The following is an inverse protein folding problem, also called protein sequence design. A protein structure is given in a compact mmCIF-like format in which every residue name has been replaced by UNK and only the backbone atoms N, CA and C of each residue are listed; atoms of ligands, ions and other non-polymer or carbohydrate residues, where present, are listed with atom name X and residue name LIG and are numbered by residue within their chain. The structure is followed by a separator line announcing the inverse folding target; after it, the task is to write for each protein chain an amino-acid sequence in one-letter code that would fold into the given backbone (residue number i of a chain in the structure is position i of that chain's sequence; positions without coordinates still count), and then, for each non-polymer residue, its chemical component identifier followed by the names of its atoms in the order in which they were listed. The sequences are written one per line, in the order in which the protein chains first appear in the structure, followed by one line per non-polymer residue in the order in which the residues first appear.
data_IF_982722147712
#
_entry.id   IF_982722147712
#
_cell.length_a   1.000
_cell.length_b   1.000
_cell.length_c   1.000
_cell.angle_alpha   90.00
_cell.angle_beta   90.00
_cell.angle_gamma   90.00
#
_symmetry.space_group_name_H-M   'P 1'
#
loop_
_entity.id
_entity.type
_entity.pdbx_description
1 polymer ?
#
# COMPACT_ATOMS: atom_id res chain seq x y z
N UNK A 1 -10.10 27.69 -10.36
CA UNK A 1 -9.96 25.95 -9.60
C UNK A 1 -10.20 25.31 -10.75
N UNK A 2 -9.51 24.20 -10.76
CA UNK A 2 -9.48 22.86 -11.63
C UNK A 2 -10.34 22.12 -12.05
N UNK A 3 -11.27 22.35 -11.15
CA UNK A 3 -12.38 21.55 -11.62
C UNK A 3 -13.55 22.57 -11.52
N UNK A 4 -14.93 22.08 -12.19
CA UNK A 4 -15.96 22.64 -12.55
C UNK A 4 -17.60 21.81 -11.65
N UNK A 5 -17.20 21.08 -10.86
CA UNK A 5 -18.30 20.51 -10.03
C UNK A 5 -17.56 19.67 -8.92
N UNK A 6 -18.96 19.22 -8.36
CA UNK A 6 -18.42 18.35 -6.88
C UNK A 6 -18.21 16.69 -7.38
N UNK A 7 -18.67 16.31 -8.47
CA UNK A 7 -18.52 14.85 -8.96
C UNK A 7 -17.34 15.17 -9.87
N UNK A 8 -16.95 16.30 -9.75
CA UNK A 8 -14.94 16.35 -10.82
C UNK A 8 -14.38 16.21 -9.89
N UNK A 9 -14.38 17.07 -8.22
CA UNK A 9 -13.54 15.98 -7.55
C UNK A 9 -13.46 15.07 -6.30
N UNK A 10 -15.18 14.47 -6.95
CA UNK A 10 -14.98 13.07 -6.05
C UNK A 10 -14.23 12.27 -7.25
N UNK A 11 -14.50 12.20 -8.66
CA UNK A 11 -13.68 11.39 -9.57
C UNK A 11 -12.34 11.55 -9.31
N UNK A 12 -11.62 12.79 -9.40
CA UNK A 12 -10.86 12.74 -9.01
C UNK A 12 -10.29 12.05 -8.29
N UNK A 13 -10.64 12.20 -6.79
CA UNK A 13 -10.52 11.63 -5.36
C UNK A 13 -10.52 9.84 -5.73
N UNK A 14 -11.67 9.60 -6.34
CA UNK A 14 -11.60 8.40 -6.41
C UNK A 14 -10.87 7.72 -7.37
N UNK A 15 -10.43 8.44 -8.34
CA UNK A 15 -9.44 8.05 -9.31
C UNK A 15 -8.09 7.92 -8.66
N UNK A 16 -7.74 8.57 -7.77
CA UNK A 16 -6.61 8.81 -7.08
C UNK A 16 -6.13 7.66 -6.32
N UNK A 17 -7.28 7.35 -5.55
CA UNK A 17 -7.74 6.30 -4.31
C UNK A 17 -7.06 4.93 -4.90
N UNK A 18 -8.08 4.68 -5.99
CA UNK A 18 -7.94 3.36 -7.31
C UNK A 18 -6.40 3.05 -7.16
N UNK A 19 -5.19 4.46 -7.71
CA UNK A 19 -4.25 4.50 -8.46
C UNK A 19 -3.37 3.37 -7.11
N UNK A 20 -3.76 3.80 -5.89
CA UNK A 20 -3.01 3.87 -4.90
C UNK A 20 -3.41 2.59 -4.35
N UNK A 21 -4.79 1.86 -4.66
CA UNK A 21 -5.14 0.56 -4.34
C UNK A 21 -4.16 -0.47 -5.26
N UNK A 22 -4.01 -0.15 -6.45
CA UNK A 22 -3.64 -0.90 -7.76
C UNK A 22 -2.29 -1.61 -7.01
N UNK A 23 -1.46 -0.11 -6.80
CA UNK A 23 0.11 -0.16 -6.27
C UNK A 23 0.21 -0.73 -4.86
N UNK A 24 -0.94 -0.73 -3.87
CA UNK A 24 -0.62 -1.65 -2.50
C UNK A 24 -0.72 -2.90 -3.45
N UNK A 25 -1.88 -3.48 -3.99
CA UNK A 25 -2.50 -4.63 -4.64
C UNK A 25 -1.00 -5.85 -4.96
N UNK A 26 -0.06 -4.86 -6.02
CA UNK A 26 0.79 -5.10 -6.44
C UNK A 26 2.44 -5.62 -5.23
N UNK A 27 2.37 -4.71 -4.56
CA UNK A 27 3.30 -4.74 -3.33
C UNK A 27 2.72 -5.89 -2.67
N UNK A 28 1.45 -6.37 -2.44
CA UNK A 28 0.95 -7.19 -1.55
C UNK A 28 1.36 -8.39 -2.20
N UNK A 29 1.21 -8.70 -3.15
CA UNK A 29 1.57 -9.73 -4.60
C UNK A 29 3.17 -10.16 -4.63
N UNK A 30 3.99 -9.19 -4.39
CA UNK A 30 5.32 -9.42 -4.18
C UNK A 30 5.93 -9.97 -2.79
N UNK A 31 4.91 -9.18 -1.81
CA UNK A 31 5.39 -9.71 -0.51
C UNK A 31 4.84 -11.20 -0.31
N UNK A 32 3.68 -11.70 -0.69
CA UNK A 32 3.25 -13.53 -1.17
C UNK A 32 4.17 -14.39 -1.64
N UNK A 33 4.84 -13.35 -3.02
CA UNK A 33 6.37 -14.47 -3.93
C UNK A 33 7.59 -14.13 -2.66
N UNK A 34 7.36 -13.32 -2.32
CA UNK A 34 8.95 -12.97 -0.88
C UNK A 34 8.57 -14.19 0.21
N UNK A 35 8.04 -14.28 0.91
CA UNK A 35 7.15 -14.93 1.79
C UNK A 35 7.63 -16.51 1.45
N UNK A 36 6.99 -16.94 0.53
CA UNK A 36 7.48 -18.18 0.09
C UNK A 36 8.76 -18.45 -0.46
N UNK A 37 9.18 -17.91 -1.10
CA UNK A 37 10.62 -17.78 -1.20
C UNK A 37 11.93 -18.15 0.25
N UNK A 38 11.30 -17.51 1.19
CA UNK A 38 11.82 -16.97 2.31
C UNK A 38 11.78 -18.30 2.94
N UNK A 39 10.41 -19.13 2.89
CA UNK A 39 9.85 -20.23 3.45
C UNK A 39 10.90 -21.71 3.09
N UNK A 40 11.36 -21.53 1.45
CA UNK A 40 12.56 -22.35 0.92
C UNK A 40 13.18 -22.52 1.28
N UNK A 41 13.60 -21.11 1.44
CA UNK A 41 15.32 -20.76 1.57
C UNK A 41 15.60 -21.38 3.07
N UNK A 42 14.27 -20.60 4.28
CA UNK A 42 14.71 -21.84 5.54
C UNK A 42 14.45 -23.08 5.94
N UNK A 43 13.53 -23.76 5.02
CA UNK A 43 13.83 -25.05 5.19
C UNK A 43 15.05 -25.50 4.70
N UNK A 44 15.29 -25.05 3.82
CA UNK A 44 17.08 -25.76 2.80
C UNK A 44 17.82 -25.46 3.92
N UNK A 45 18.56 -24.60 4.57
CA UNK A 45 18.96 -23.98 5.90
C UNK A 45 18.91 -25.05 6.92
N UNK A 46 17.57 -25.40 7.43
CA UNK A 46 17.12 -26.65 8.34
C UNK A 46 17.28 -27.89 7.65
N UNK A 47 17.39 -28.22 6.77
CA UNK A 47 17.66 -29.14 6.05
C UNK A 47 18.84 -29.96 5.80
N UNK A 48 19.95 -28.61 5.67
CA UNK A 48 21.21 -28.44 6.07
C UNK A 48 21.75 -29.09 7.19
N UNK A 49 21.28 -28.46 8.05
CA UNK A 49 21.42 -28.57 9.60
C UNK A 49 21.52 -30.16 9.98
N UNK A 50 20.20 -30.47 9.87
CA UNK A 50 20.50 -31.77 9.98
C UNK A 50 20.60 -32.56 9.47
N UNK A 51 21.53 -32.47 8.41
CA UNK A 51 22.03 -33.36 7.36
C UNK A 51 23.72 -33.27 8.40
N UNK A 52 23.63 -32.51 9.52
CA UNK A 52 25.17 -31.91 9.64
C UNK A 52 25.98 -31.52 9.03
N UNK A 53 25.23 -30.68 7.62
CA UNK A 53 26.32 -29.51 7.19
C UNK A 53 26.17 -28.18 7.13
N UNK A 54 27.10 -27.30 6.58
CA UNK A 54 26.99 -25.78 7.53
C UNK A 54 26.28 -25.19 6.11
N UNK A 55 25.47 -24.34 6.55
CA UNK A 55 25.00 -23.42 5.87
C UNK A 55 25.85 -22.27 5.00
N UNK A 56 25.76 -22.47 3.84
CA UNK A 56 26.58 -21.32 3.40
C UNK A 56 25.91 -19.96 3.24
N UNK A 57 27.35 -18.90 3.54
CA UNK A 57 27.35 -17.49 3.44
C UNK A 57 25.99 -16.84 2.59
N UNK A 58 26.07 -17.26 1.54
CA UNK A 58 25.26 -17.50 0.40
C UNK A 58 23.65 -17.69 0.33
N UNK A 59 23.05 -18.48 1.18
CA UNK A 59 21.77 -18.77 1.73
C UNK A 59 21.62 -17.67 2.69
N UNK A 60 22.26 -17.60 3.34
CA UNK A 60 22.30 -16.70 5.06
C UNK A 60 21.67 -15.17 4.28
N UNK A 61 22.84 -14.96 3.23
CA UNK A 61 22.42 -13.33 2.58
C UNK A 61 21.23 -13.74 1.81
N UNK A 62 20.74 -14.53 1.34
CA UNK A 62 19.63 -14.55 0.51
C UNK A 62 18.41 -14.30 1.07
N UNK A 63 18.36 -15.26 2.62
CA UNK A 63 17.68 -15.16 3.84
C UNK A 63 17.19 -13.68 4.10
N UNK A 64 18.05 -12.98 4.51
CA UNK A 64 18.24 -11.78 4.51
C UNK A 64 18.06 -10.30 3.92
N UNK A 65 18.28 -10.38 2.62
CA UNK A 65 17.47 -9.82 1.74
C UNK A 65 16.44 -10.13 1.22
N UNK A 66 15.70 -11.49 1.18
CA UNK A 66 14.60 -12.03 1.11
C UNK A 66 13.63 -10.94 2.33
N UNK A 67 14.28 -11.10 3.53
CA UNK A 67 13.04 -10.44 4.83
C UNK A 67 13.28 -8.87 4.40
N UNK A 68 14.51 -8.15 4.10
CA UNK A 68 14.14 -6.81 3.94
C UNK A 68 13.30 -6.37 2.97
N UNK A 69 13.35 -7.28 1.67
CA UNK A 69 12.31 -6.98 0.88
C UNK A 69 10.92 -7.39 1.25
N UNK A 70 10.70 -8.02 2.13
CA UNK A 70 9.37 -8.08 2.42
C UNK A 70 9.15 -6.56 3.40
N UNK A 71 10.22 -6.25 4.27
CA UNK A 71 9.71 -5.26 5.12
C UNK A 71 9.42 -4.09 4.54
N UNK A 72 10.38 -3.46 2.93
CA UNK A 72 10.46 -2.37 2.48
C UNK A 72 9.05 -2.34 1.73
N UNK A 73 8.24 -3.86 1.48
CA UNK A 73 7.01 -3.54 0.56
C UNK A 73 6.11 -3.29 1.59
N UNK A 74 5.81 -3.69 3.04
CA UNK A 74 5.22 -3.67 3.91
C UNK A 74 4.94 -1.94 4.25
N UNK A 75 6.48 -1.66 4.53
CA UNK A 75 6.47 -0.15 4.78
C UNK A 75 5.89 0.75 3.68
N UNK A 76 6.16 0.12 2.65
CA UNK A 76 5.68 1.13 1.35
C UNK A 76 3.92 0.77 1.42
N UNK A 77 3.12 -0.34 1.75
CA UNK A 77 1.85 -0.21 1.69
C UNK A 77 1.51 0.79 2.82
N UNK A 78 2.38 0.71 4.29
CA UNK A 78 1.86 1.82 5.14
C UNK A 78 1.91 3.37 4.75
N UNK A 79 2.69 3.70 3.89
CA UNK A 79 3.18 5.03 3.32
C UNK A 79 1.68 5.15 2.16
N UNK A 80 1.80 4.25 1.51
CA UNK A 80 0.43 4.02 0.15
C UNK A 80 -1.09 4.74 1.56
N UNK A 81 -1.22 3.56 2.03
CA UNK A 81 -2.40 4.14 3.27
C UNK A 81 -2.53 5.26 3.72
N UNK A 82 -1.27 5.72 4.18
CA UNK A 82 -1.39 7.47 4.69
C UNK A 82 -1.98 8.58 3.61
N UNK A 83 -1.07 7.96 2.38
CA UNK A 83 -1.66 9.07 1.65
C UNK A 83 -3.10 8.99 0.83
N UNK A 84 -3.72 7.46 1.01
CA UNK A 84 -5.05 7.78 0.53
C UNK A 84 -5.92 8.57 1.63
N UNK A 85 -5.84 8.18 2.92
CA UNK A 85 -6.33 9.14 4.10
C UNK A 85 -5.90 10.76 3.95
N UNK A 86 -4.90 10.81 3.66
CA UNK A 86 -4.43 12.61 2.76
C UNK A 86 -5.40 12.72 2.52
N UNK A 87 -4.93 12.17 0.76
CA UNK A 87 -5.97 12.71 -0.61
C UNK A 87 -7.40 12.84 -0.03
N UNK A 88 -8.02 11.28 0.78
CA UNK A 88 -9.47 11.42 1.09
C UNK A 88 -9.48 13.25 1.87
N UNK A 89 -9.19 13.33 2.87
CA UNK A 89 -9.24 14.68 4.04
C UNK A 89 -8.72 15.76 3.22
N UNK A 90 -7.88 15.92 1.93
CA UNK A 90 -7.79 17.22 1.50
C UNK A 90 -8.95 17.54 0.03
N UNK A 91 -9.23 16.39 -0.27
CA UNK A 91 -10.60 16.38 -1.41
C UNK A 91 -11.59 16.57 -0.48
N UNK A 92 -11.86 16.14 0.76
CA UNK A 92 -13.13 16.50 1.90
C UNK A 92 -13.23 18.29 1.83
N UNK A 93 -11.83 18.55 2.28
CA UNK A 93 -11.68 20.26 2.53
C UNK A 93 -11.94 20.80 1.14
N UNK A 94 -11.44 20.13 0.18
CA UNK A 94 -12.23 21.10 -1.32
C UNK A 94 -13.58 21.11 -1.57
N UNK A 95 -14.24 19.48 -1.21
CA UNK A 95 -15.58 19.90 -2.46
C UNK A 95 -16.44 20.75 -0.77
N UNK A 96 -16.11 20.82 0.40
CA UNK A 96 -16.81 21.62 1.72
C UNK A 96 -16.66 23.19 0.80
N UNK A 97 -15.01 23.38 0.70
CA UNK A 97 -14.87 24.65 0.02
C UNK A 97 -15.82 25.05 -0.94
N UNK A 98 -15.64 24.19 -2.20
CA UNK A 98 -16.38 24.58 -3.62
C UNK A 98 -18.16 24.70 -3.10
N UNK A 99 -18.59 23.71 -2.34
CA UNK A 99 -19.82 24.17 -1.80
C UNK A 99 -20.60 25.38 -1.44
N UNK A 100 -19.68 25.62 -0.29
CA UNK A 100 -19.40 26.93 0.13
C UNK A 100 -19.67 28.00 -0.76
N UNK A 101 -18.90 28.01 -1.67
CA UNK A 101 -18.50 29.27 -2.16
C UNK A 101 -19.31 29.00 -3.83
N UNK A 102 -20.18 28.32 -4.13
CA UNK A 102 -21.51 27.87 -5.13
C UNK A 102 -22.69 28.22 -4.49
N UNK A 103 -22.38 28.00 -3.23
CA UNK A 103 -24.02 27.76 -1.83
C UNK A 103 -24.41 27.28 -2.72
N UNK A 104 -24.08 25.97 -2.91
CA UNK A 104 -24.48 24.04 -2.66
C UNK A 104 -25.15 23.73 -0.77
N UNK A 105 -25.96 23.37 -1.13
CA UNK A 105 -26.06 22.54 0.66
C UNK A 105 -24.99 22.13 1.03
N UNK A 106 -24.67 22.12 2.43
CA UNK A 106 -23.69 20.97 2.90
C UNK A 106 -23.24 19.42 2.62
N UNK A 107 -22.41 19.07 2.36
CA UNK A 107 -22.80 17.38 2.26
C UNK A 107 -23.51 16.67 3.31
N UNK A 108 -24.78 16.20 2.61
CA UNK A 108 -25.01 15.26 4.11
C UNK A 108 -24.86 14.20 4.33
N UNK A 109 -24.24 14.35 5.69
CA UNK A 109 -23.51 13.45 6.35
C UNK A 109 -24.13 12.13 5.97
N UNK A 110 -23.64 11.18 5.02
CA UNK A 110 -24.25 10.25 5.05
C UNK A 110 -24.12 9.18 6.35
N UNK A 111 -25.22 9.08 6.99
CA UNK A 111 -25.26 8.23 7.91
C UNK A 111 -24.91 6.74 7.77
N UNK A 112 -23.52 6.47 8.12
CA UNK A 112 -23.00 5.36 7.91
C UNK A 112 -24.09 4.48 9.40
#
# INVERSE_FOLDING_TARGET
STYDSVDGLELARDGKIQALEGQITVAEGQIREREALLKRQRKNAADLERSGGKIGDKLLNNITVTEDQIARNKARIETLRADQERIRATYEADITRYRELKGLPPEKAAKQ
#
